data_IF_881148494883
#
_entry.id   IF_881148494883
#
_cell.length_a   1.000
_cell.length_b   1.000
_cell.length_c   1.000
_cell.angle_alpha   90.00
_cell.angle_beta   90.00
_cell.angle_gamma   90.00
#
_symmetry.space_group_name_H-M   'P 1'
#
loop_
_entity.id
_entity.type
_entity.pdbx_description
1 polymer ?
#
# COMPACT_ATOMS: atom_id res chain seq x y z
N UNK A 1 -0.81 -18.86 -13.50
CA UNK A 1 -0.33 -16.87 -14.24
C UNK A 1 0.43 -16.42 -12.77
N UNK A 2 1.68 -15.90 -13.80
CA UNK A 2 2.62 -15.08 -13.05
C UNK A 2 1.82 -14.06 -12.97
N UNK A 3 1.48 -13.52 -11.78
CA UNK A 3 0.89 -11.62 -11.56
C UNK A 3 1.89 -10.70 -12.03
N UNK A 4 1.19 -9.89 -13.03
CA UNK A 4 1.85 -9.07 -13.42
C UNK A 4 2.68 -7.69 -12.53
N UNK A 5 2.75 -8.62 -11.24
CA UNK A 5 3.04 -7.52 -10.20
C UNK A 5 3.88 -6.38 -10.82
N UNK A 6 4.06 -4.71 -10.08
CA UNK A 6 5.04 -3.56 -10.68
C UNK A 6 6.34 -4.13 -9.19
N UNK A 7 6.86 -3.73 -9.66
CA UNK A 7 8.38 -3.50 -8.58
C UNK A 7 7.58 -2.97 -7.63
N UNK A 8 7.46 -1.77 -7.19
CA UNK A 8 6.74 -1.04 -6.09
C UNK A 8 6.00 -2.52 -5.44
N UNK A 9 4.83 -3.05 -6.14
CA UNK A 9 3.85 -3.98 -5.60
C UNK A 9 5.25 -5.09 -4.68
N UNK A 10 5.82 -5.66 -5.74
CA UNK A 10 6.68 -6.59 -5.26
C UNK A 10 7.78 -5.93 -3.87
N UNK A 11 8.02 -5.06 -3.57
CA UNK A 11 8.87 -4.30 -2.94
C UNK A 11 8.16 -4.26 -1.69
N UNK A 12 6.75 -4.06 -1.99
CA UNK A 12 5.78 -3.85 -0.59
C UNK A 12 5.53 -5.41 -0.20
N UNK A 13 5.52 -6.32 -1.02
CA UNK A 13 4.92 -7.14 -0.79
C UNK A 13 6.18 -8.17 0.04
N UNK A 14 7.35 -7.60 -0.67
CA UNK A 14 8.54 -8.45 0.26
C UNK A 14 8.33 -7.71 1.60
N UNK A 15 8.24 -6.72 1.46
CA UNK A 15 8.07 -6.02 3.21
C UNK A 15 7.39 -6.69 4.14
N UNK A 16 6.06 -6.96 3.87
CA UNK A 16 5.34 -7.74 4.44
C UNK A 16 5.52 -9.07 4.89
N UNK A 17 6.31 -10.12 3.42
CA UNK A 17 6.37 -11.15 3.89
C UNK A 17 8.13 -11.61 4.47
N UNK A 18 8.51 -10.48 4.90
CA UNK A 18 10.03 -10.57 5.62
C UNK A 18 9.80 -9.57 6.76
N UNK A 19 9.57 -8.62 6.37
CA UNK A 19 9.97 -7.68 8.06
C UNK A 19 8.50 -8.36 8.85
N UNK A 20 7.03 -7.97 8.38
CA UNK A 20 5.43 -8.07 9.09
C UNK A 20 5.20 -10.30 9.27
N UNK A 21 6.57 -10.54 8.75
CA UNK A 21 6.32 -11.80 8.90
C UNK A 21 4.48 -12.70 8.56
N UNK A 22 4.19 -11.85 7.10
CA UNK A 22 2.93 -12.29 6.53
C UNK A 22 2.76 -13.69 6.30
N UNK A 23 1.99 -14.64 6.29
CA UNK A 23 2.23 -15.63 5.77
C UNK A 23 1.60 -15.98 4.39
N UNK A 24 0.78 -14.72 4.18
CA UNK A 24 0.15 -15.13 2.58
C UNK A 24 0.77 -13.39 1.82
N UNK A 25 0.58 -13.60 0.99
CA UNK A 25 0.78 -12.00 0.18
C UNK A 25 0.69 -12.59 -1.32
N UNK A 26 -0.60 -11.33 -1.08
CA UNK A 26 -1.65 -11.89 -3.12
C UNK A 26 -1.15 -10.32 -3.45
N UNK A 27 -0.98 -10.43 -4.96
CA UNK A 27 -0.53 -8.99 -6.05
C UNK A 27 -1.88 -8.82 -6.87
N UNK A 28 -2.28 -8.06 -6.93
CA UNK A 28 -3.26 -7.45 -8.03
C UNK A 28 -4.62 -8.21 -7.46
N UNK A 29 -5.26 -8.09 -6.49
CA UNK A 29 -6.09 -8.64 -6.04
C UNK A 29 -7.46 -8.35 -6.06
N UNK A 30 -8.19 -9.04 -6.58
CA UNK A 30 -9.84 -8.89 -7.87
C UNK A 30 -11.02 -9.07 -7.40
N UNK A 31 -11.88 -8.01 -6.88
CA UNK A 31 -13.01 -9.21 -6.83
C UNK A 31 -13.70 -9.39 -8.01
N UNK A 32 -14.16 -10.81 -7.29
CA UNK A 32 -15.20 -11.40 -8.26
C UNK A 32 -16.45 -11.03 -8.86
N UNK A 33 -16.96 -10.47 -8.21
CA UNK A 33 -18.43 -9.91 -8.06
C UNK A 33 -19.07 -9.21 -9.37
N UNK A 34 -19.63 -9.49 -9.94
CA UNK A 34 -20.16 -8.88 -11.43
C UNK A 34 -20.07 -7.21 -11.44
N UNK A 35 -19.84 -6.65 -12.20
CA UNK A 35 -19.91 -5.18 -12.11
C UNK A 35 -18.63 -3.98 -10.92
N UNK A 36 -17.91 -5.23 -10.33
CA UNK A 36 -17.04 -4.92 -8.99
C UNK A 36 -15.44 -4.89 -9.90
N UNK A 37 -15.05 -3.25 -10.53
CA UNK A 37 -14.06 -3.34 -11.40
C UNK A 37 -12.89 -2.87 -10.09
N UNK A 38 -12.68 -3.67 -9.27
CA UNK A 38 -11.78 -3.17 -7.84
C UNK A 38 -10.24 -4.05 -8.63
N UNK A 39 -9.36 -3.29 -7.68
CA UNK A 39 -8.01 -3.79 -8.02
C UNK A 39 -7.32 -3.24 -6.61
N UNK A 40 -7.36 -4.13 -5.86
CA UNK A 40 -6.20 -3.71 -4.48
C UNK A 40 -4.10 -4.22 -4.84
N UNK A 41 -3.89 -3.36 -5.08
CA UNK A 41 -1.89 -3.47 -5.40
C UNK A 41 -1.48 -4.95 -4.53
N UNK A 42 -1.62 -4.63 -3.29
CA UNK A 42 -0.72 -5.63 -2.48
C UNK A 42 -2.27 -5.76 -1.12
N UNK A 43 -2.77 -7.45 -0.78
CA UNK A 43 -3.12 -8.04 -0.14
C UNK A 43 -2.07 -8.60 1.05
N UNK A 44 -1.55 -8.39 1.78
CA UNK A 44 -1.08 -9.06 3.05
C UNK A 44 -1.87 -9.70 4.17
N UNK A 45 -1.69 -11.01 4.69
CA UNK A 45 -2.19 -11.42 6.06
C UNK A 45 -1.11 -12.27 6.62
N UNK A 46 -1.18 -11.89 8.22
CA UNK A 46 -0.23 -12.33 8.92
C UNK A 46 -0.97 -12.86 9.80
N UNK A 47 -0.79 -13.89 10.90
CA UNK A 47 -1.24 -14.66 11.75
C UNK A 47 -0.35 -15.25 12.99
N UNK A 48 1.11 -14.70 12.41
CA UNK A 48 2.37 -14.95 13.10
C UNK A 48 1.76 -14.95 14.90
N UNK A 49 1.34 -14.23 15.51
CA UNK A 49 0.97 -13.94 17.17
C UNK A 49 -0.66 -14.57 17.33
N UNK A 50 -1.53 -15.33 16.42
CA UNK A 50 -2.64 -15.57 16.76
C UNK A 50 -3.66 -14.79 16.62
N UNK A 51 -3.20 -13.52 16.26
CA UNK A 51 -4.30 -12.67 15.67
C UNK A 51 -4.01 -12.46 14.38
N UNK A 52 -5.01 -12.13 13.63
CA UNK A 52 -5.01 -12.33 11.99
C UNK A 52 -5.27 -10.75 11.94
N UNK A 53 -4.24 -10.24 11.38
CA UNK A 53 -3.82 -8.76 10.52
C UNK A 53 -3.89 -8.70 8.91
N UNK A 54 -4.66 -8.34 8.32
CA UNK A 54 -5.37 -8.31 7.06
C UNK A 54 -4.54 -6.26 6.75
N UNK A 55 -3.44 -7.06 5.74
CA UNK A 55 -2.77 -5.23 5.22
C UNK A 55 -3.77 -5.16 3.87
N UNK A 56 -4.18 -4.08 3.21
CA UNK A 56 -4.48 -3.62 1.86
C UNK A 56 -4.16 -2.20 1.83
N UNK A 57 -3.04 -2.67 1.09
CA UNK A 57 -1.97 -1.96 0.29
C UNK A 57 -2.15 -1.45 -0.88
N UNK A 58 -2.29 -0.03 -0.86
CA UNK A 58 -2.49 0.89 -2.58
C UNK A 58 -1.13 1.54 -2.40
N UNK A 59 -0.22 1.04 -4.10
CA UNK A 59 0.98 1.57 -4.01
C UNK A 59 1.25 2.71 -5.19
N UNK A 60 1.85 3.04 -4.98
CA UNK A 60 2.32 4.37 -5.84
C UNK A 60 4.19 4.22 -6.15
N UNK A 61 4.33 4.35 -7.83
CA UNK A 61 5.45 4.49 -7.86
C UNK A 61 6.84 5.63 -8.62
N UNK A 62 5.58 6.60 -8.75
CA UNK A 62 5.84 8.14 -9.37
C UNK A 62 7.17 8.21 -8.78
N UNK A 63 7.79 8.67 -9.11
CA UNK A 63 9.28 9.65 -8.23
C UNK A 63 9.22 10.64 -8.60
N UNK A 64 8.47 11.91 -9.53
CA UNK A 64 8.29 13.36 -9.55
C UNK A 64 7.36 13.29 -8.46
N UNK A 65 6.96 13.11 -7.39
CA UNK A 65 6.17 13.68 -6.11
C UNK A 65 4.47 13.69 -6.74
N UNK A 66 4.01 13.53 -7.55
CA UNK A 66 2.62 13.47 -7.87
C UNK A 66 2.01 11.83 -7.86
N UNK A 67 0.48 11.44 -7.25
CA UNK A 67 0.12 10.67 -7.32
C UNK A 67 -0.40 10.14 -9.29
N UNK A 68 -1.54 10.69 -9.04
CA UNK A 68 -2.37 10.71 -10.13
C UNK A 68 -2.67 11.97 -10.87
N UNK A 69 -2.92 12.00 -12.11
CA UNK A 69 -3.47 12.59 -12.83
C UNK A 69 -4.67 12.66 -13.42
N UNK A 70 -5.72 13.87 -13.48
CA UNK A 70 -6.58 14.21 -13.68
C UNK A 70 -7.70 15.00 -13.85
N UNK A 71 -9.02 14.83 -13.49
CA UNK A 71 -9.60 15.94 -13.18
C UNK A 71 -10.64 15.87 -12.21
N UNK A 72 -10.74 16.20 -11.02
CA UNK A 72 -11.81 15.98 -10.02
C UNK A 72 -13.29 15.79 -10.42
N UNK A 73 -14.30 14.84 -10.12
CA UNK A 73 -15.86 15.18 -10.39
C UNK A 73 -16.20 15.56 -9.51
N UNK A 74 -15.83 15.77 -8.01
CA UNK A 74 -16.27 16.50 -6.97
C UNK A 74 -16.07 17.87 -6.77
N UNK A 75 -16.28 18.66 -5.43
CA UNK A 75 -15.49 20.26 -4.88
C UNK A 75 -15.15 19.46 -3.80
N UNK A 76 -14.76 18.44 -3.22
CA UNK A 76 -14.64 17.85 -1.89
C UNK A 76 -13.20 18.34 -1.58
N UNK A 77 -12.77 18.10 -2.14
CA UNK A 77 -10.82 18.58 -2.49
C UNK A 77 -10.25 19.83 -2.89
N UNK A 78 -11.26 20.71 -2.52
CA UNK A 78 -11.18 22.36 -3.44
C UNK A 78 -10.31 23.00 -2.51
N UNK A 79 -9.99 22.79 -1.10
CA UNK A 79 -9.24 23.20 -0.73
C UNK A 79 -7.80 22.87 -1.06
N UNK A 80 -7.51 21.79 -1.33
CA UNK A 80 -6.35 20.98 -1.27
C UNK A 80 -5.15 20.91 -2.68
N UNK A 81 -5.00 22.37 -2.99
CA UNK A 81 -4.08 22.24 -3.71
C UNK A 81 -5.09 22.85 -5.74
N UNK A 82 -4.25 21.78 -6.50
CA UNK A 82 -4.91 21.96 -7.49
C UNK A 82 -5.61 20.79 -8.47
N UNK A 83 -6.01 20.69 -9.50
CA UNK A 83 -7.07 19.74 -10.18
C UNK A 83 -6.22 18.44 -9.76
N UNK A 84 -5.15 18.02 -9.74
CA UNK A 84 -4.12 17.16 -10.10
C UNK A 84 -4.25 16.07 -9.03
N UNK A 85 -3.94 17.25 -7.66
CA UNK A 85 -3.98 17.05 -6.10
C UNK A 85 -5.46 16.38 -5.64
N UNK A 86 -6.23 17.18 -6.20
CA UNK A 86 -7.88 16.96 -5.71
C UNK A 86 -8.31 15.54 -6.45
N UNK A 87 -7.96 15.30 -7.55
CA UNK A 87 -8.02 14.11 -8.44
C UNK A 87 -7.35 13.28 -7.73
N UNK A 88 -6.15 13.05 -7.28
CA UNK A 88 -5.63 12.12 -6.27
C UNK A 88 -6.16 11.79 -5.36
N UNK A 89 -6.66 12.76 -4.48
CA UNK A 89 -7.33 12.50 -2.98
C UNK A 89 -8.50 11.41 -3.54
N UNK A 90 -9.81 12.43 -4.32
CA UNK A 90 -10.50 11.43 -4.19
C UNK A 90 -10.25 10.33 -5.50
N UNK A 91 -9.51 9.60 -6.14
CA UNK A 91 -9.39 8.63 -6.64
C UNK A 91 -8.63 7.28 -5.40
N UNK A 92 -7.92 8.04 -4.25
CA UNK A 92 -7.43 7.19 -3.23
C UNK A 92 -8.59 7.07 -2.25
N UNK A 93 -9.53 7.95 -1.73
CA UNK A 93 -10.61 7.90 -1.03
C UNK A 93 -11.49 6.64 -1.98
N UNK A 94 -11.71 6.84 -3.20
CA UNK A 94 -12.91 5.92 -3.67
C UNK A 94 -11.91 4.56 -3.80
N UNK A 95 -10.94 4.26 -4.09
CA UNK A 95 -9.96 2.97 -3.70
C UNK A 95 -9.76 2.54 -2.56
N UNK A 96 -9.51 3.45 -1.47
CA UNK A 96 -9.41 2.70 -0.02
C UNK A 96 -10.56 2.42 0.55
N UNK A 97 -12.30 3.24 0.12
CA UNK A 97 -13.20 2.90 0.22
C UNK A 97 -13.67 0.95 -0.04
N UNK A 98 -13.24 0.70 -1.35
CA UNK A 98 -13.17 -0.22 -2.10
C UNK A 98 -12.46 -1.44 -1.70
N UNK A 99 -11.26 -0.95 -1.32
CA UNK A 99 -10.30 -2.10 -0.22
C UNK A 99 -10.80 -2.48 1.05
N UNK A 100 -11.40 -1.78 1.54
CA UNK A 100 -11.95 -1.43 2.77
C UNK A 100 -12.98 -2.61 2.81
N UNK A 101 -14.17 -2.32 1.91
CA UNK A 101 -15.56 -3.34 1.26
C UNK A 101 -14.85 -4.61 1.28
N UNK A 102 -13.94 -4.59 0.74
CA UNK A 102 -13.48 -5.85 -0.44
C UNK A 102 -12.65 -7.11 1.03
N UNK A 103 -11.79 -6.15 1.44
CA UNK A 103 -11.08 -7.26 2.51
C UNK A 103 -12.21 -7.55 3.86
N UNK A 104 -12.12 -6.44 4.64
CA UNK A 104 -13.56 -6.41 5.44
C UNK A 104 -15.20 -7.84 4.90
N UNK A 105 -14.96 -8.25 4.00
CA UNK A 105 -16.13 -8.44 3.43
C UNK A 105 -15.50 -10.65 2.86
N UNK A 106 -13.78 -10.27 2.89
CA UNK A 106 -13.85 -11.48 2.32
C UNK A 106 -13.05 -12.30 3.70
N UNK A 107 -12.54 -11.69 4.62
CA UNK A 107 -12.20 -12.17 5.87
C UNK A 107 -12.82 -11.41 6.84
N UNK A 108 -13.75 -11.92 6.61
CA UNK A 108 -14.82 -11.08 8.46
C UNK A 108 -15.13 -11.61 9.49
N UNK A 109 -13.75 -12.68 9.19
CA UNK A 109 -13.01 -12.94 10.79
C UNK A 109 -12.11 -12.26 11.21
N UNK A 110 -11.31 -11.65 10.60
CA UNK A 110 -9.64 -11.34 10.69
C UNK A 110 -10.01 -10.25 11.75
N UNK A 111 -9.07 -10.08 12.80
CA UNK A 111 -9.09 -9.62 13.97
C UNK A 111 -8.92 -7.76 13.76
N UNK A 112 -7.99 -7.75 12.58
CA UNK A 112 -7.69 -6.36 12.70
C UNK A 112 -7.69 -6.23 11.09
N UNK A 113 -7.73 -5.10 10.59
CA UNK A 113 -7.29 -4.36 9.22
C UNK A 113 -6.46 -3.10 9.18
N UNK A 114 -5.84 -3.27 7.94
CA UNK A 114 -4.76 -1.74 8.27
C UNK A 114 -5.13 -1.70 6.68
N UNK A 115 -5.39 -0.40 6.12
CA UNK A 115 -4.99 0.57 4.73
C UNK A 115 -3.37 0.97 4.78
N UNK A 116 -3.08 0.87 3.84
CA UNK A 116 -2.01 1.05 3.70
C UNK A 116 -1.65 2.27 2.38
N UNK A 117 -1.09 3.21 2.46
CA UNK A 117 -0.66 4.13 0.78
C UNK A 117 1.08 4.08 1.03
N UNK A 118 1.31 3.18 -0.01
CA UNK A 118 3.05 3.62 0.15
C UNK A 118 3.38 3.79 -1.52
N UNK A 119 4.18 4.81 -1.11
CA UNK A 119 5.02 6.40 -2.06
C UNK A 119 5.95 6.19 -1.79
N UNK A 120 7.14 6.27 -2.49
CA UNK A 120 8.52 6.64 -2.25
C UNK A 120 8.57 7.82 -2.48
N UNK A 121 7.79 8.82 -3.27
CA UNK A 121 8.21 10.39 -3.27
C UNK A 121 6.62 10.81 -3.37
N UNK A 122 6.44 11.91 -2.40
CA UNK A 122 4.76 12.87 -2.62
C UNK A 122 5.09 14.27 -2.64
N UNK A 123 4.89 15.20 -3.03
CA UNK A 123 4.92 16.59 -2.53
C UNK A 123 3.93 16.82 -1.33
N UNK A 124 5.10 17.76 -0.24
CA UNK A 124 4.46 17.69 1.07
C UNK A 124 3.80 19.22 0.32
N UNK A 125 2.55 19.32 1.71
CA UNK A 125 1.96 20.65 1.65
C UNK A 125 0.71 20.26 1.04
N UNK A 126 -0.12 20.30 0.37
CA UNK A 126 -1.60 20.74 0.07
C UNK A 126 -1.93 18.92 -0.03
N UNK A 127 -1.33 17.91 -1.03
CA UNK A 127 -1.32 16.43 -1.10
C UNK A 127 -1.13 15.51 0.22
N UNK A 128 -0.26 16.02 0.88
CA UNK A 128 0.05 15.23 2.77
C UNK A 128 -1.07 15.36 3.15
N UNK A 129 -1.60 16.53 3.48
CA UNK A 129 -2.51 17.44 3.89
C UNK A 129 -3.62 16.71 3.98
N UNK A 130 -4.00 16.77 2.77
CA UNK A 130 -4.98 15.76 1.78
C UNK A 130 -5.46 14.75 2.15
N UNK A 131 -4.08 13.65 2.13
CA UNK A 131 -4.22 12.55 2.67
C UNK A 131 -4.49 12.66 4.36
N UNK A 132 -3.60 13.38 5.47
CA UNK A 132 -4.02 13.41 6.79
C UNK A 132 -5.27 13.54 6.33
N UNK A 133 -6.36 14.56 6.42
CA UNK A 133 -7.44 14.79 6.71
C UNK A 133 -8.19 13.37 5.90
N UNK A 134 -7.96 12.45 4.69
CA UNK A 134 -8.76 11.23 4.26
C UNK A 134 -8.72 10.31 5.25
N UNK A 135 -7.52 10.19 5.49
CA UNK A 135 -7.16 9.39 6.98
C UNK A 135 -7.77 9.55 7.96
N UNK A 136 -7.41 10.98 8.41
CA UNK A 136 -8.90 11.25 10.07
C UNK A 136 -10.11 10.75 9.93
N UNK A 137 -10.72 10.71 8.16
CA UNK A 137 -12.19 10.54 7.70
C UNK A 137 -12.44 9.59 7.45
N UNK A 138 -11.39 8.71 7.49
CA UNK A 138 -11.33 6.81 7.39
C UNK A 138 -11.49 6.55 9.10
N UNK A 139 -10.46 6.90 9.76
CA UNK A 139 -10.73 6.51 11.19
C UNK A 139 -11.81 7.00 11.74
N UNK A 140 -12.28 7.99 11.75
CA UNK A 140 -14.07 8.47 12.28
C UNK A 140 -15.42 7.48 11.60
N UNK A 141 -15.47 7.39 10.21
CA UNK A 141 -15.91 6.36 9.67
C UNK A 141 -15.71 5.13 9.72
N UNK A 142 -14.83 4.32 9.83
CA UNK A 142 -14.20 2.85 9.65
C UNK A 142 -13.66 2.42 11.22
N UNK A 143 -13.16 3.26 11.77
CA UNK A 143 -12.46 3.19 13.32
C UNK A 143 -10.77 2.86 13.30
N UNK A 144 -10.18 3.50 11.58
CA UNK A 144 -9.41 2.49 11.54
C UNK A 144 -8.24 3.78 10.70
N UNK A 145 -7.20 4.38 10.62
CA UNK A 145 -6.78 5.61 9.86
C UNK A 145 -6.17 4.68 8.24
N UNK A 146 -5.93 5.37 7.87
CA UNK A 146 -4.96 5.32 6.44
C UNK A 146 -3.34 5.32 7.02
N UNK A 147 -2.46 4.17 7.00
CA UNK A 147 -1.40 4.39 7.33
C UNK A 147 -0.76 4.97 6.26
N UNK A 148 0.26 6.27 6.32
CA UNK A 148 1.31 6.36 5.29
C UNK A 148 2.51 6.64 5.16
N UNK A 149 2.49 4.73 4.64
CA UNK A 149 4.14 4.82 4.52
C UNK A 149 4.63 5.54 3.43
N UNK A 150 4.83 6.68 3.35
CA UNK A 150 5.35 7.73 2.26
C UNK A 150 6.61 8.33 2.65
N UNK A 151 7.37 9.06 1.88
CA UNK A 151 8.07 9.70 1.98
C UNK A 151 9.67 9.15 2.60
N UNK A 152 9.96 9.32 3.67
CA UNK A 152 10.47 9.52 4.55
C UNK A 152 10.46 7.42 5.37
N UNK A 153 9.11 7.62 5.63
CA UNK A 153 8.62 6.21 6.18
C UNK A 153 8.85 5.25 5.15
N UNK A 154 8.75 5.54 3.95
CA UNK A 154 8.90 4.33 2.95
C UNK A 154 10.20 4.43 2.31
N UNK A 155 11.29 5.19 2.47
CA UNK A 155 12.50 5.13 2.67
C UNK A 155 13.32 4.25 4.19
N UNK A 156 12.25 4.36 4.94
CA UNK A 156 12.74 3.52 5.93
C UNK A 156 12.51 2.07 6.05
N UNK A 157 11.01 1.99 5.59
CA UNK A 157 11.07 0.48 5.31
C UNK A 157 11.92 -0.10 4.13
N UNK A 158 11.94 0.30 3.30
CA UNK A 158 12.73 -0.10 2.06
C UNK A 158 14.25 -0.39 3.07
N UNK A 159 14.90 0.53 3.64
CA UNK A 159 16.16 0.29 4.07
C UNK A 159 16.41 -0.97 5.19
N UNK A 160 15.49 -0.80 5.60
CA UNK A 160 14.97 -2.27 6.67
C UNK A 160 15.24 -3.11 5.93
N UNK A 161 14.31 -3.58 4.94
CA UNK A 161 14.62 -4.77 4.10
C UNK A 161 16.00 -4.83 3.45
N UNK A 162 16.66 -3.53 3.72
CA UNK A 162 17.80 -4.14 2.57
C UNK A 162 18.79 -4.10 4.18
N UNK A 163 18.49 -3.82 4.82
CA UNK A 163 19.24 -4.32 6.14
C UNK A 163 19.43 -5.63 6.10
N UNK A 164 18.49 -6.54 6.37
CA UNK A 164 18.37 -7.77 6.66
C UNK A 164 18.76 -8.64 5.30
N UNK A 165 18.27 -7.90 4.19
CA UNK A 165 18.84 -8.78 3.07
C UNK A 165 20.06 -8.67 2.60
N UNK A 166 21.22 -7.49 3.32
CA UNK A 166 22.61 -7.89 3.65
C UNK A 166 22.75 -8.98 4.61
N UNK A 167 22.18 -9.48 5.73
CA UNK A 167 22.84 -10.46 6.66
C UNK A 167 22.54 -11.95 6.18
N UNK A 168 21.07 -12.02 5.48
CA UNK A 168 20.53 -13.11 4.96
C UNK A 168 20.77 -13.31 4.02
N UNK A 169 20.77 -14.88 3.28
CA UNK A 169 21.28 -15.54 2.26
C UNK A 169 20.25 -15.97 1.99
N UNK A 170 19.39 -16.75 2.64
CA UNK A 170 17.92 -17.90 2.47
C UNK A 170 17.07 -17.31 1.56
N UNK A 171 16.47 -17.85 0.41
CA UNK A 171 15.61 -17.35 -0.67
C UNK A 171 14.51 -17.74 -0.24
N UNK A 172 13.63 -16.67 0.21
CA UNK A 172 12.34 -16.72 0.81
C UNK A 172 11.42 -16.89 -0.46
N UNK A 173 11.37 -16.60 -1.40
CA UNK A 173 10.78 -17.20 -3.00
C UNK A 173 10.17 -15.24 -2.88
N UNK A 174 10.58 -14.47 -2.65
CA UNK A 174 10.46 -13.18 -2.83
C UNK A 174 11.39 -12.16 -3.90
N UNK A 175 11.05 -12.00 -5.06
CA UNK A 175 12.04 -11.66 -5.89
C UNK A 175 12.77 -10.23 -5.55
N UNK A 176 11.61 -9.48 -5.49
CA UNK A 176 11.93 -8.26 -4.71
C UNK A 176 13.43 -8.34 -3.62
N UNK A 177 12.92 -8.87 -2.97
CA UNK A 177 14.09 -9.20 -1.52
C UNK A 177 15.37 -9.99 -2.40
N UNK A 178 14.93 -10.90 -2.66
CA UNK A 178 16.08 -11.80 -3.90
C UNK A 178 17.01 -10.52 -4.76
N UNK A 179 16.52 -9.19 -5.06
CA UNK A 179 16.90 -8.60 -6.17
C UNK A 179 18.13 -7.65 -5.27
N UNK A 180 17.40 -7.58 -3.66
CA UNK A 180 18.39 -6.38 -2.51
C UNK A 180 19.48 -7.48 -2.53
N UNK A 181 18.80 -8.86 -1.90
CA UNK A 181 20.15 -9.49 -1.54
C UNK A 181 21.60 -9.86 -2.56
N UNK A 182 20.87 -10.19 -3.74
CA UNK A 182 21.96 -9.90 -5.04
C UNK A 182 22.61 -8.62 -4.87
N UNK A 183 21.88 -7.34 -4.47
CA UNK A 183 22.85 -6.36 -4.34
C UNK A 183 24.12 -5.87 -3.50
N UNK A 184 23.23 -6.47 -2.39
CA UNK A 184 24.41 -6.33 -0.86
C UNK A 184 25.05 -7.16 -1.11
N UNK A 185 25.02 -8.21 -1.63
CA UNK A 185 26.53 -9.31 -1.47
C UNK A 185 27.13 -9.30 -2.79
N UNK A 186 27.51 -7.96 -3.57
CA UNK A 186 28.30 -8.21 -4.74
C UNK A 186 29.77 -7.76 -4.31
N UNK A 187 30.90 -7.94 -4.86
CA UNK A 187 31.60 -7.97 -4.51
C UNK A 187 32.26 -7.11 -5.27
#
# INVERSE_FOLDING_TARGET
MVSNAQIGELIVGAYHKIITDAEVVSYNSRSKRDGAQMEIDVVAIDSSDGTQTVYACEVITHLNGSAYSGTPETDKWDDYGNDSYQFSLEKLESKFRSDYDYVSRVFDDADEYVLQLWAPSLSDGHLTDGLAQLSSEFEAEYGLPIERVVNETYTARVEELRSLAAEETKAYGEPAFRFLQILEQLR
#
